data_IF_657658003265
#
_entry.id   IF_657658003265
#
_cell.length_a   1.000
_cell.length_b   1.000
_cell.length_c   1.000
_cell.angle_alpha   90.00
_cell.angle_beta   90.00
_cell.angle_gamma   90.00
#
_symmetry.space_group_name_H-M   'P 1'
#
loop_
_entity.id
_entity.type
_entity.pdbx_description
1 polymer ?
#
# COMPACT_ATOMS: atom_id res chain seq x y z
N UNK A 1 -21.76 -18.48 -17.54
CA UNK A 1 -21.18 -18.86 -16.16
C UNK A 1 -21.14 -17.81 -15.90
N UNK A 2 -20.47 -16.61 -15.74
CA UNK A 2 -19.94 -15.79 -15.44
C UNK A 2 -21.29 -14.68 -14.76
N UNK A 3 -22.34 -14.53 -15.49
CA UNK A 3 -23.16 -13.79 -15.08
C UNK A 3 -24.26 -14.69 -13.91
N UNK A 4 -24.25 -15.59 -14.31
CA UNK A 4 -25.07 -17.27 -13.26
C UNK A 4 -24.16 -17.29 -11.75
N UNK A 5 -22.69 -16.98 -11.88
CA UNK A 5 -22.33 -17.18 -10.75
C UNK A 5 -22.29 -15.74 -9.93
N UNK A 6 -22.05 -14.62 -10.92
CA UNK A 6 -22.34 -13.61 -9.92
C UNK A 6 -23.54 -13.24 -9.77
N UNK A 7 -24.96 -13.55 -10.15
CA UNK A 7 -26.22 -13.57 -9.36
C UNK A 7 -26.41 -14.44 -8.45
N UNK A 8 -25.42 -15.56 -8.28
CA UNK A 8 -25.47 -16.69 -7.23
C UNK A 8 -24.50 -15.74 -5.66
N UNK A 9 -23.40 -15.65 -5.75
CA UNK A 9 -22.82 -15.48 -5.05
C UNK A 9 -21.96 -13.91 -4.37
N UNK A 10 -22.79 -12.31 -5.17
CA UNK A 10 -22.69 -10.85 -5.34
C UNK A 10 -21.17 -10.97 -5.79
N UNK A 11 -20.15 -11.45 -5.98
CA UNK A 11 -18.72 -11.15 -6.24
C UNK A 11 -18.66 -10.89 -8.20
N UNK A 12 -18.54 -9.31 -8.07
CA UNK A 12 -18.17 -9.27 -9.45
C UNK A 12 -17.00 -9.59 -10.05
N UNK A 13 -15.94 -9.76 -8.99
CA UNK A 13 -14.76 -10.52 -9.32
C UNK A 13 -14.24 -11.80 -10.07
N UNK A 14 -15.52 -12.68 -9.59
CA UNK A 14 -15.27 -14.04 -10.08
C UNK A 14 -15.56 -13.89 -11.64
N UNK A 15 -14.90 -14.20 -12.71
CA UNK A 15 -14.84 -14.65 -14.11
C UNK A 15 -14.71 -15.82 -14.38
N UNK A 16 -15.39 -16.61 -15.94
CA UNK A 16 -14.93 -17.46 -16.83
C UNK A 16 -14.74 -17.02 -18.04
N UNK A 17 -13.33 -16.99 -18.06
CA UNK A 17 -12.99 -16.64 -19.53
C UNK A 17 -13.20 -17.17 -20.72
N UNK A 18 -13.29 -17.33 -22.05
CA UNK A 18 -12.58 -18.44 -23.27
C UNK A 18 -11.12 -17.29 -23.54
N UNK A 19 -10.22 -17.96 -23.81
CA UNK A 19 -8.79 -17.48 -24.34
C UNK A 19 -8.11 -18.13 -24.93
N UNK A 20 -8.03 -18.68 -25.91
CA UNK A 20 -7.49 -19.53 -26.63
C UNK A 20 -6.09 -19.04 -27.10
N UNK A 21 -5.78 -17.88 -27.41
CA UNK A 21 -4.66 -17.38 -27.50
C UNK A 21 -3.93 -16.61 -26.40
N UNK A 22 -4.26 -16.46 -25.23
CA UNK A 22 -3.81 -16.36 -23.67
C UNK A 22 -2.12 -16.95 -23.51
N UNK A 23 -1.19 -16.24 -23.84
CA UNK A 23 -0.07 -16.74 -23.24
C UNK A 23 -0.13 -16.02 -21.88
N UNK A 24 0.69 -16.66 -20.34
CA UNK A 24 0.73 -15.62 -19.30
C UNK A 24 2.28 -15.19 -19.92
N UNK A 25 2.24 -13.95 -19.08
CA UNK A 25 3.26 -13.16 -19.16
C UNK A 25 4.41 -14.01 -18.42
N UNK A 26 5.62 -14.13 -19.00
CA UNK A 26 7.11 -14.88 -17.97
C UNK A 26 7.49 -13.59 -17.42
N UNK A 27 7.71 -14.05 -15.79
CA UNK A 27 8.42 -11.96 -15.52
C UNK A 27 9.93 -13.12 -16.53
N UNK A 28 10.64 -11.62 -16.98
CA UNK A 28 11.73 -11.64 -17.94
C UNK A 28 12.53 -12.54 -16.31
N UNK A 29 13.53 -13.59 -17.15
CA UNK A 29 14.86 -13.32 -16.56
C UNK A 29 15.99 -12.14 -15.73
N UNK A 30 16.04 -11.19 -14.82
CA UNK A 30 16.73 -10.81 -14.65
C UNK A 30 17.89 -11.05 -14.08
N UNK A 31 19.21 -10.39 -14.67
CA UNK A 31 20.50 -10.51 -13.94
C UNK A 31 20.56 -10.26 -12.46
N UNK A 32 21.29 -10.52 -11.86
CA UNK A 32 21.75 -10.11 -10.39
C UNK A 32 21.51 -7.96 -10.71
N UNK A 33 21.04 -7.23 -9.99
CA UNK A 33 21.19 -6.28 -10.22
C UNK A 33 21.52 -5.93 -8.46
N UNK A 34 22.79 -4.82 -8.65
CA UNK A 34 23.74 -4.60 -7.53
C UNK A 34 22.46 -3.57 -6.87
N UNK A 35 22.71 -3.73 -5.40
CA UNK A 35 21.97 -2.94 -4.47
C UNK A 35 22.21 -1.41 -5.16
N UNK A 36 23.40 -0.76 -5.46
CA UNK A 36 23.30 0.38 -5.62
C UNK A 36 22.21 1.24 -6.90
N UNK A 37 22.10 -0.08 -7.93
CA UNK A 37 21.29 0.33 -8.71
C UNK A 37 19.94 -0.08 -8.61
N UNK A 38 19.77 -0.86 -8.22
CA UNK A 38 18.33 -0.93 -7.19
C UNK A 38 17.71 0.33 -6.60
N UNK A 39 18.68 0.84 -5.48
CA UNK A 39 18.51 1.98 -5.06
C UNK A 39 18.26 3.07 -6.03
N UNK A 40 19.02 3.34 -7.16
CA UNK A 40 18.92 4.12 -8.11
C UNK A 40 17.50 3.88 -8.90
N UNK A 41 16.84 2.81 -8.53
CA UNK A 41 15.01 2.69 -9.25
C UNK A 41 14.16 2.91 -8.47
N UNK A 42 14.69 2.78 -6.83
CA UNK A 42 13.83 3.26 -6.03
C UNK A 42 13.25 4.69 -6.13
N UNK A 43 14.77 5.28 -6.18
CA UNK A 43 14.99 7.12 -6.10
C UNK A 43 13.57 7.66 -7.44
N UNK A 44 13.25 6.87 -8.31
CA UNK A 44 13.05 6.82 -9.75
C UNK A 44 11.36 7.20 -9.25
N UNK A 45 11.26 6.05 -8.18
CA UNK A 45 9.33 5.98 -7.79
C UNK A 45 9.10 6.65 -6.58
N UNK A 46 10.30 7.41 -5.82
CA UNK A 46 9.63 8.55 -5.05
C UNK A 46 10.10 9.73 -5.25
N UNK A 47 9.30 10.77 -4.51
CA UNK A 47 10.24 12.29 -4.74
C UNK A 47 9.78 12.77 -3.21
N UNK A 48 10.94 13.48 -2.93
CA UNK A 48 11.18 13.64 -1.38
C UNK A 48 11.63 15.70 -1.36
N UNK A 49 10.67 15.78 -0.39
CA UNK A 49 10.63 17.26 -0.62
C UNK A 49 9.94 17.57 0.85
N UNK A 50 10.67 18.63 1.50
CA UNK A 50 10.30 19.70 2.55
C UNK A 50 10.04 21.14 1.97
N UNK A 51 8.72 21.06 2.07
CA UNK A 51 7.68 22.14 2.05
C UNK A 51 8.07 23.42 2.73
N UNK A 52 7.63 24.13 1.99
CA UNK A 52 7.32 25.70 2.85
C UNK A 52 6.41 25.44 4.59
N UNK A 53 6.94 25.83 5.99
CA UNK A 53 6.72 25.53 7.07
C UNK A 53 7.14 24.25 7.27
N UNK A 54 7.95 23.79 6.86
CA UNK A 54 9.28 22.82 7.48
C UNK A 54 7.41 21.06 7.67
N UNK A 55 7.26 21.07 6.45
CA UNK A 55 6.33 20.04 5.88
C UNK A 55 7.08 18.77 5.05
N UNK A 56 7.38 17.95 5.67
CA UNK A 56 7.94 17.04 4.97
C UNK A 56 6.62 16.04 4.13
N UNK A 57 7.39 16.01 2.94
CA UNK A 57 6.21 15.77 1.88
C UNK A 57 6.79 14.43 0.66
N UNK A 58 6.49 13.07 0.89
CA UNK A 58 7.01 11.91 0.44
C UNK A 58 6.29 11.34 -0.70
N UNK A 59 6.15 11.44 -1.96
CA UNK A 59 5.17 10.72 -3.10
C UNK A 59 6.09 9.27 -2.98
N UNK A 60 5.14 8.23 -2.66
CA UNK A 60 5.52 7.07 -3.01
C UNK A 60 4.67 6.45 -4.18
N UNK A 61 5.49 5.72 -5.16
CA UNK A 61 4.20 5.23 -7.01
C UNK A 61 4.59 3.60 -6.22
N UNK A 62 5.16 2.91 -5.35
CA UNK A 62 5.41 1.62 -4.69
C UNK A 62 5.91 1.58 -4.17
N UNK A 63 5.27 0.76 -3.23
CA UNK A 63 5.45 0.29 -1.70
C UNK A 63 6.06 -1.23 -1.96
N UNK A 64 7.93 -1.03 -1.97
CA UNK A 64 8.86 -2.20 -1.28
C UNK A 64 8.58 -3.13 -0.48
N UNK A 65 8.72 -4.27 -0.82
CA UNK A 65 8.89 -5.59 0.27
C UNK A 65 9.76 -5.37 0.94
N UNK A 66 9.83 -6.53 2.09
CA UNK A 66 11.16 -6.51 3.07
C UNK A 66 12.00 -6.83 2.62
N UNK A 67 12.14 -7.59 1.12
CA UNK A 67 13.57 -8.38 0.79
C UNK A 67 14.26 -6.88 0.25
N UNK A 68 13.58 -6.24 -0.30
CA UNK A 68 14.29 -5.13 -0.99
C UNK A 68 14.27 -4.07 0.16
N UNK A 69 13.49 -3.68 1.13
CA UNK A 69 13.72 -2.82 2.04
C UNK A 69 15.52 -3.07 2.95
N UNK A 70 15.39 -4.23 3.33
CA UNK A 70 16.67 -4.87 4.26
C UNK A 70 17.50 -4.59 3.06
N UNK A 71 17.91 -5.01 1.94
CA UNK A 71 18.95 -4.80 1.03
C UNK A 71 19.20 -3.69 0.77
N UNK A 72 18.70 -2.43 0.31
CA UNK A 72 18.55 -1.21 -0.25
C UNK A 72 18.81 -0.42 1.16
N UNK A 73 17.89 -0.54 2.10
CA UNK A 73 17.22 0.38 3.26
C UNK A 73 18.58 1.16 3.18
N UNK A 74 19.49 0.67 3.44
CA UNK A 74 20.90 1.39 4.34
C UNK A 74 21.47 2.50 3.24
N UNK A 75 20.94 2.35 1.80
CA UNK A 75 21.57 3.17 0.46
C UNK A 75 20.38 4.15 0.62
N UNK A 76 19.40 4.11 0.95
CA UNK A 76 18.44 5.16 0.56
C UNK A 76 17.89 6.24 2.12
N UNK A 77 18.40 5.54 3.17
CA UNK A 77 18.36 6.01 4.44
C UNK A 77 18.65 7.86 4.76
N UNK A 78 19.70 7.90 4.19
CA UNK A 78 20.14 9.52 4.29
C UNK A 78 19.64 10.35 3.20
N UNK A 79 19.22 9.77 2.26
CA UNK A 79 18.67 10.44 0.72
C UNK A 79 16.90 10.97 1.31
N UNK A 80 16.44 9.52 1.51
CA UNK A 80 15.18 9.99 1.90
C UNK A 80 14.34 10.26 3.40
N UNK A 81 15.24 9.56 4.56
CA UNK A 81 14.59 9.44 5.62
C UNK A 81 15.13 10.47 6.55
N UNK A 82 16.59 10.79 6.62
CA UNK A 82 17.27 11.78 7.31
C UNK A 82 16.87 12.97 7.08
N UNK A 83 16.49 13.47 5.97
CA UNK A 83 15.83 14.60 4.97
C UNK A 83 14.34 14.75 5.81
N UNK A 84 13.32 13.88 5.61
CA UNK A 84 12.40 14.47 6.18
C UNK A 84 12.31 14.18 8.05
N UNK A 85 13.24 13.31 8.48
CA UNK A 85 12.97 13.38 10.05
C UNK A 85 12.95 14.37 11.03
N UNK A 86 13.56 15.67 10.81
CA UNK A 86 13.95 16.60 11.31
C UNK A 86 12.38 17.53 11.16
N UNK A 87 11.47 17.41 10.30
CA UNK A 87 10.19 18.06 10.03
C UNK A 87 9.42 18.18 11.16
N UNK A 88 8.40 18.91 11.16
CA UNK A 88 7.46 19.06 12.15
C UNK A 88 6.16 18.55 11.67
N UNK A 89 6.30 18.25 10.51
CA UNK A 89 4.76 16.99 9.96
C UNK A 89 5.24 16.37 8.33
N UNK A 90 4.26 15.73 8.46
CA UNK A 90 4.59 14.29 7.18
C UNK A 90 3.07 14.45 6.25
N UNK A 91 3.58 14.60 5.00
CA UNK A 91 2.43 14.02 3.95
C UNK A 91 2.87 13.30 3.52
N UNK A 92 2.18 11.85 3.24
CA UNK A 92 2.48 10.86 2.14
C UNK A 92 1.64 10.68 0.85
N UNK A 93 2.12 10.99 0.11
CA UNK A 93 1.53 11.11 -1.16
C UNK A 93 0.95 9.98 -2.22
N UNK A 94 0.14 9.27 -2.25
CA UNK A 94 -0.39 7.86 -2.40
C UNK A 94 -1.57 7.88 -3.92
N UNK A 95 -1.45 9.34 -3.99
CA UNK A 95 -2.54 9.14 -5.15
C UNK A 95 -2.27 9.22 -7.04
N UNK A 96 -0.80 8.47 -7.04
CA UNK A 96 -0.76 7.84 -8.12
C UNK A 96 0.41 6.28 -7.32
N UNK A 97 -0.22 5.79 -6.28
CA UNK A 97 0.51 4.16 -5.91
C UNK A 97 -0.49 3.41 -6.27
N UNK A 98 0.04 2.62 -7.26
CA UNK A 98 -0.89 1.42 -7.96
C UNK A 98 -0.08 0.59 -7.77
N UNK A 99 0.95 0.04 -6.89
CA UNK A 99 1.73 -1.66 -7.09
C UNK A 99 1.96 -1.13 -5.62
N UNK A 100 2.61 -2.66 -4.89
CA UNK A 100 3.59 -2.80 -3.96
C UNK A 100 3.58 -3.84 -3.84
N UNK A 101 4.23 -4.00 -2.54
CA UNK A 101 4.18 -5.96 -2.13
C UNK A 101 3.73 -6.01 -0.09
N UNK A 102 2.78 -6.63 0.17
CA UNK A 102 2.27 -6.78 1.54
C UNK A 102 3.06 -6.68 2.31
N UNK A 103 4.66 -7.18 2.03
CA UNK A 103 5.84 -7.56 3.01
C UNK A 103 6.51 -5.88 3.30
N UNK A 104 6.02 -5.01 2.51
CA UNK A 104 6.16 -3.46 2.82
C UNK A 104 6.02 -2.73 3.90
N UNK A 105 4.06 -3.24 4.17
CA UNK A 105 3.03 -2.60 5.21
C UNK A 105 3.79 -2.27 6.82
N UNK A 106 4.14 -3.48 7.40
CA UNK A 106 5.44 -3.80 8.53
C UNK A 106 5.99 -2.63 8.51
N UNK A 107 6.90 -2.16 6.98
CA UNK A 107 7.84 -1.28 7.49
C UNK A 107 7.79 -0.04 7.42
N UNK A 108 6.86 0.52 6.79
CA UNK A 108 5.71 1.90 6.87
C UNK A 108 5.27 2.35 8.06
N UNK A 109 4.67 1.35 8.58
CA UNK A 109 3.70 1.37 9.67
C UNK A 109 4.84 2.13 10.96
N UNK A 110 5.76 0.81 11.04
CA UNK A 110 6.56 1.25 12.36
C UNK A 110 7.57 2.39 12.26
N UNK A 111 7.39 2.85 10.92
CA UNK A 111 8.23 4.27 11.05
C UNK A 111 7.65 5.74 11.81
N UNK A 112 5.89 4.96 11.90
CA UNK A 112 5.38 6.34 12.39
C UNK A 112 3.69 6.02 13.80
N UNK A 113 4.55 4.32 14.57
CA UNK A 113 3.90 4.19 15.78
C UNK A 113 5.46 3.54 16.69
N UNK A 114 4.78 3.98 17.86
CA UNK A 114 5.63 3.31 18.93
C UNK A 114 6.44 2.28 18.76
N UNK A 115 7.11 1.69 19.52
CA UNK A 115 7.98 0.49 19.30
C UNK A 115 7.42 -0.16 20.03
N UNK A 116 6.40 -0.16 21.19
CA UNK A 116 5.91 -1.35 22.10
C UNK A 116 4.38 -0.54 22.43
N UNK A 117 3.54 -1.27 22.44
CA UNK A 117 3.44 -3.04 22.09
C UNK A 117 3.36 -3.18 21.05
N UNK A 118 4.10 -4.04 20.43
CA UNK A 118 3.81 -4.63 18.93
C UNK A 118 2.53 -4.45 18.41
N UNK A 119 2.13 -3.81 17.12
CA UNK A 119 0.60 -3.67 16.79
C UNK A 119 0.41 -4.73 15.61
N UNK A 120 -0.87 -5.31 15.35
CA UNK A 120 -0.92 -6.47 14.60
C UNK A 120 -1.81 -5.27 13.88
N UNK A 121 -1.63 -5.26 12.64
CA UNK A 121 -1.56 -4.22 11.49
C UNK A 121 -2.44 -4.84 10.44
N UNK A 122 -2.25 -6.17 9.68
CA UNK A 122 -3.27 -6.83 9.21
C UNK A 122 -3.11 -8.08 9.16
N UNK A 123 -4.25 -9.08 8.75
CA UNK A 123 -4.06 -10.34 8.78
C UNK A 123 -4.63 -10.82 6.74
N UNK A 124 -3.73 -11.36 6.20
CA UNK A 124 -4.32 -12.09 5.06
C UNK A 124 -4.04 -13.16 4.92
N UNK A 125 -5.63 -13.87 4.69
CA UNK A 125 -5.60 -15.36 4.66
C UNK A 125 -5.93 -15.54 2.63
N UNK A 126 -4.83 -16.49 2.48
CA UNK A 126 -4.34 -17.11 1.21
C UNK A 126 -5.15 -18.20 0.81
N UNK A 127 -6.66 -18.39 0.33
CA UNK A 127 -7.45 -19.59 0.40
C UNK A 127 -6.68 -20.99 -0.52
N UNK A 128 -5.27 -20.90 -1.40
CA UNK A 128 -4.72 -21.61 -2.08
C UNK A 128 -3.92 -22.59 -1.26
N UNK A 129 -3.07 -21.94 -0.51
CA UNK A 129 -2.69 -22.17 0.45
C UNK A 129 -2.80 -22.75 1.77
N UNK A 130 -4.28 -22.22 2.06
CA UNK A 130 -4.75 -22.28 3.36
C UNK A 130 -4.27 -21.36 4.21
N UNK A 131 -3.51 -20.59 4.34
CA UNK A 131 -2.46 -19.92 5.35
C UNK A 131 -2.61 -18.31 5.50
N UNK A 132 -2.65 -17.98 7.02
CA UNK A 132 -3.29 -16.70 7.39
C UNK A 132 -1.56 -15.95 7.20
N UNK A 133 -1.29 -15.22 7.05
CA UNK A 133 0.09 -14.10 6.97
C UNK A 133 -0.83 -12.61 8.13
N UNK A 134 -0.40 -13.06 9.33
CA UNK A 134 -0.10 -12.09 9.80
C UNK A 134 0.78 -10.72 9.78
N UNK A 135 0.29 -9.72 9.73
CA UNK A 135 1.54 -8.27 9.47
C UNK A 135 1.99 -7.74 11.20
N UNK A 136 2.74 -7.81 11.62
CA UNK A 136 2.96 -7.15 12.37
C UNK A 136 4.54 -6.12 12.75
N UNK A 137 4.26 -5.05 13.42
CA UNK A 137 4.68 -3.72 13.57
C UNK A 137 6.45 -4.38 14.15
N UNK A 138 7.58 -4.11 13.55
CA UNK A 138 8.74 -4.30 13.77
C UNK A 138 9.23 -3.00 15.47
N UNK A 139 9.60 -3.57 16.28
CA UNK A 139 10.48 -2.71 17.61
C UNK A 139 11.55 -2.34 16.76
N UNK A 140 12.78 -2.71 16.42
CA UNK A 140 13.48 -2.23 15.85
C UNK A 140 13.43 -2.07 14.49
N UNK A 141 14.32 -0.63 14.00
CA UNK A 141 13.90 0.19 12.69
C UNK A 141 15.54 0.29 12.44
N UNK A 142 16.05 0.23 11.40
CA UNK A 142 17.22 1.06 11.02
C UNK A 142 17.40 2.40 10.96
N UNK A 143 16.12 2.94 10.66
CA UNK A 143 16.54 4.24 11.01
C UNK A 143 15.24 5.29 12.36
N UNK A 144 15.50 6.32 12.59
CA UNK A 144 14.93 6.65 13.70
C UNK A 144 13.23 6.59 13.61
N UNK A 145 12.58 6.32 14.46
CA UNK A 145 10.88 6.96 14.25
C UNK A 145 11.09 8.09 13.93
N UNK A 146 9.48 8.26 13.41
CA UNK A 146 9.30 9.46 12.79
C UNK A 146 8.63 10.43 14.45
N UNK A 147 7.54 8.97 14.86
CA UNK A 147 7.38 9.77 16.80
C UNK A 147 5.95 9.06 15.99
N UNK A 148 5.10 9.47 17.16
CA UNK A 148 3.51 9.45 17.26
C UNK A 148 2.70 10.83 17.46
N UNK A 149 3.57 12.11 17.78
CA UNK A 149 2.79 13.52 17.99
C UNK A 149 2.90 14.37 17.14
N UNK A 150 4.15 14.15 15.89
CA UNK A 150 3.79 14.26 14.58
C UNK A 150 2.44 13.90 13.80
N UNK A 151 1.91 15.41 12.92
CA UNK A 151 1.29 15.30 12.23
C UNK A 151 1.13 14.07 10.75
N UNK A 152 0.35 13.30 10.56
CA UNK A 152 0.82 12.61 9.26
C UNK A 152 -0.45 12.56 8.63
N UNK A 153 -0.08 13.28 7.19
CA UNK A 153 -1.44 12.90 6.10
C UNK A 153 -1.01 12.18 5.29
N UNK A 154 -1.88 11.21 4.99
CA UNK A 154 -1.67 10.42 3.63
C UNK A 154 -3.12 11.05 2.76
N UNK A 155 -2.39 11.07 1.33
CA UNK A 155 -3.10 11.63 0.51
C UNK A 155 -3.71 10.46 -0.99
N UNK A 156 -4.39 10.65 -0.90
CA UNK A 156 -5.43 9.64 -2.24
C UNK A 156 -6.54 9.94 -3.14
N UNK A 157 -6.19 9.19 -3.99
CA UNK A 157 -7.23 9.77 -5.37
C UNK A 157 -7.56 8.45 -5.53
N UNK A 158 -9.07 8.43 -6.18
CA UNK A 158 -9.65 7.25 -7.16
C UNK A 158 -8.88 6.19 -8.28
N UNK A 159 -7.34 6.74 -7.94
CA UNK A 159 -6.45 5.53 -8.61
C UNK A 159 -5.41 4.81 -7.39
N UNK A 160 -5.69 5.43 -6.61
CA UNK A 160 -4.66 4.43 -5.44
C UNK A 160 -5.14 3.40 -5.15
N UNK A 161 -4.56 2.11 -5.46
CA UNK A 161 -4.69 1.25 -5.34
C UNK A 161 -3.76 0.04 -4.82
N UNK A 162 -4.00 -0.95 -4.32
CA UNK A 162 -3.38 -2.67 -3.80
C UNK A 162 -2.76 -1.90 -2.11
N UNK A 163 -1.62 -2.04 -2.15
CA UNK A 163 -1.33 -2.02 -0.65
C UNK A 163 -1.28 -0.40 -0.52
N UNK A 164 -1.24 0.47 -0.87
CA UNK A 164 -1.32 1.59 -0.70
C UNK A 164 -2.69 2.11 0.02
N UNK A 165 -3.47 1.22 -0.59
CA UNK A 165 -4.76 1.38 0.41
C UNK A 165 -5.21 0.71 1.73
N UNK A 166 -4.51 -0.55 1.64
CA UNK A 166 -4.15 -1.09 2.94
C UNK A 166 -3.50 -0.17 4.08
N UNK A 167 -1.92 0.16 3.16
CA UNK A 167 -1.50 0.77 4.77
C UNK A 167 -2.00 2.63 5.11
N UNK A 168 -3.19 3.30 3.53
CA UNK A 168 -3.56 3.88 4.35
C UNK A 168 -4.94 3.80 5.10
N UNK A 169 -5.48 2.72 5.31
CA UNK A 169 -6.30 1.92 6.06
C UNK A 169 -6.30 1.93 7.72
N UNK A 170 -4.86 1.13 7.71
CA UNK A 170 -4.59 0.80 8.53
C UNK A 170 -3.94 1.85 9.48
N UNK A 171 -3.43 3.00 9.13
CA UNK A 171 -2.87 4.12 9.59
C UNK A 171 -4.06 4.99 9.75
N UNK A 172 -5.36 4.92 9.30
CA UNK A 172 -6.66 5.21 9.68
C UNK A 172 -7.32 4.69 10.56
N UNK A 173 -6.95 3.37 11.11
CA UNK A 173 -8.16 2.77 11.65
C UNK A 173 -7.05 2.63 13.03
N UNK A 174 -5.85 2.87 13.01
CA UNK A 174 -5.37 2.84 14.39
C UNK A 174 -4.97 4.68 14.72
N UNK A 175 -5.78 5.60 13.84
CA UNK A 175 -6.16 6.89 14.55
C UNK A 175 -4.52 7.65 14.36
N UNK A 176 -3.44 7.03 13.41
CA UNK A 176 -2.40 7.52 12.94
C UNK A 176 -2.07 8.81 11.95
N UNK A 177 -3.09 8.41 10.91
CA UNK A 177 -3.01 9.27 9.69
C UNK A 177 -4.20 9.45 9.45
N UNK A 178 -4.24 11.04 9.78
CA UNK A 178 -5.51 11.60 8.37
C UNK A 178 -5.42 11.58 6.78
N UNK A 179 -6.94 11.21 6.36
CA UNK A 179 -6.70 10.62 5.06
C UNK A 179 -7.40 12.00 4.34
N UNK A 180 -6.87 12.55 2.96
CA UNK A 180 -7.12 13.68 2.41
C UNK A 180 -7.32 13.36 1.03
N UNK A 181 -8.45 13.58 0.09
CA UNK A 181 -8.69 13.15 -0.97
C UNK A 181 -9.51 12.39 -1.26
N UNK A 182 -9.11 11.80 -2.28
CA UNK A 182 -10.80 10.80 -2.54
C UNK A 182 -10.74 9.36 -2.21
N UNK A 183 -11.79 9.29 -2.61
CA UNK A 183 -12.42 7.48 -2.01
C UNK A 183 -11.25 6.98 -3.12
N UNK A 184 -10.47 5.47 -2.82
CA UNK A 184 -9.61 4.69 -2.90
C UNK A 184 -10.15 3.91 -4.12
N UNK A 185 -9.41 3.05 -5.19
CA UNK A 185 -10.45 2.43 -6.19
C UNK A 185 -10.83 1.08 -5.90
N UNK A 186 -10.71 0.93 -4.84
CA UNK A 186 -11.35 -0.82 -4.27
C UNK A 186 -10.72 -1.93 -4.67
N UNK A 187 -9.09 -2.03 -4.50
CA UNK A 187 -8.57 -3.36 -5.11
C UNK A 187 -8.80 -4.63 -4.38
N UNK A 188 -7.78 -5.66 -4.29
CA UNK A 188 -8.01 -7.02 -4.27
C UNK A 188 -6.69 -7.57 -4.10
N UNK A 189 -6.99 -8.09 -2.49
CA UNK A 189 -5.18 -8.19 -2.71
C UNK A 189 -4.59 -9.30 -3.52
N UNK A 190 -5.11 -10.58 -3.63
CA UNK A 190 -4.97 -11.31 -5.17
C UNK A 190 -5.97 -12.38 -5.74
N UNK A 191 -5.41 -12.20 -6.94
CA UNK A 191 -6.61 -12.39 -7.98
C UNK A 191 -5.94 -13.79 -8.80
N UNK A 192 -6.48 -15.14 -9.40
CA UNK A 192 -5.32 -15.90 -9.45
C UNK A 192 -6.35 -15.81 -10.70
N UNK A 193 -5.97 -16.15 -12.16
CA UNK A 193 -6.69 -16.26 -13.44
C UNK A 193 -5.87 -18.37 -13.58
N UNK A 194 -6.98 -18.97 -13.47
CA UNK A 194 -6.74 -20.26 -13.32
C UNK A 194 -6.80 -21.17 -14.93
N UNK A 195 -6.43 -21.72 -15.18
CA UNK A 195 -6.95 -22.52 -16.61
C UNK A 195 -7.19 -23.76 -16.56
N UNK A 196 -8.78 -23.79 -16.90
CA UNK A 196 -9.58 -24.86 -16.77
C UNK A 196 -9.15 -26.21 -17.44
N UNK A 197 -7.92 -26.98 -17.22
CA UNK A 197 -8.00 -28.43 -17.67
C UNK A 197 -6.78 -27.86 -18.85
N UNK A 198 -7.44 -29.01 -19.72
CA UNK A 198 -6.60 -28.94 -21.40
C UNK A 198 -7.73 -27.78 -22.45
N UNK A 199 -8.43 -27.02 -21.59
CA UNK A 199 -9.41 -26.00 -22.29
C UNK A 199 -8.32 -24.88 -22.60
N UNK A 200 -9.24 -23.97 -23.56
CA UNK A 200 -9.26 -22.31 -23.51
C UNK A 200 -9.92 -21.74 -22.71
N UNK A 201 -10.44 -22.35 -21.46
CA UNK A 201 -11.57 -21.34 -20.69
C UNK A 201 -10.46 -21.20 -19.46
N UNK A 202 -10.43 -20.22 -18.45
CA UNK A 202 -9.76 -19.25 -17.57
C UNK A 202 -11.20 -19.20 -16.93
N UNK A 203 -10.77 -19.37 -14.88
CA UNK A 203 -11.97 -18.88 -14.17
C UNK A 203 -10.61 -17.84 -13.30
N UNK A 204 -10.69 -16.90 -13.45
CA UNK A 204 -10.70 -15.62 -12.44
C UNK A 204 -11.29 -15.56 -10.86
N UNK A 205 -10.52 -15.82 -9.56
CA UNK A 205 -11.29 -16.05 -8.51
C UNK A 205 -10.12 -15.27 -7.49
N UNK A 206 -10.79 -14.23 -6.75
CA UNK A 206 -10.04 -13.66 -5.71
C UNK A 206 -9.61 -14.85 -4.76
N UNK A 207 -8.67 -15.08 -4.38
CA UNK A 207 -7.89 -16.03 -3.68
C UNK A 207 -7.26 -15.89 -2.45
N UNK A 208 -7.23 -14.42 -2.10
CA UNK A 208 -6.67 -14.59 -1.02
C UNK A 208 -7.47 -12.84 -0.72
N UNK A 209 -7.46 -12.46 0.85
CA UNK A 209 -8.50 -10.80 1.54
C UNK A 209 -7.51 -10.85 2.33
N UNK A 210 -7.95 -9.16 2.72
CA UNK A 210 -7.00 -8.93 3.98
C UNK A 210 -8.46 -8.68 4.97
N UNK A 211 -7.75 -8.79 5.84
CA UNK A 211 -8.71 -9.11 7.51
C UNK A 211 -8.16 -8.43 8.83
N UNK A 212 -8.63 -6.89 8.66
CA UNK A 212 -8.35 -5.89 9.41
C UNK A 212 -8.17 -6.48 11.15
N UNK A 213 -7.61 -6.56 11.68
CA UNK A 213 -7.88 -6.66 13.30
C UNK A 213 -8.37 -5.65 14.07
N UNK A 214 -8.39 -4.49 13.47
CA UNK A 214 -9.36 -3.60 14.58
C UNK A 214 -10.99 -3.34 13.54
N UNK A 215 -10.74 -3.46 12.58
CA UNK A 215 -12.84 -3.03 12.19
C UNK A 215 -13.17 -4.42 11.79
N UNK A 216 -13.07 -6.00 11.55
CA UNK A 216 -12.58 -7.14 10.95
C UNK A 216 -13.31 -7.16 9.51
N UNK A 217 -12.68 -6.06 8.85
CA UNK A 217 -13.14 -6.03 7.53
C UNK A 217 -11.93 -5.40 6.96
N UNK A 218 -12.38 -5.44 5.13
CA UNK A 218 -11.01 -4.79 4.58
C UNK A 218 -11.26 -3.54 3.78
N UNK A 219 -9.85 -2.91 3.27
CA UNK A 219 -9.77 -1.85 2.20
C UNK A 219 -9.74 -2.15 0.86
N UNK A 220 -10.51 -3.73 0.68
CA UNK A 220 -10.65 -4.07 -0.63
C UNK A 220 -12.70 -3.70 -0.99
N UNK A 221 -12.18 -3.58 -2.23
CA UNK A 221 -13.50 -3.57 -3.08
C UNK A 221 -14.18 -2.14 -2.95
N UNK A 222 -14.77 -1.68 -1.64
CA UNK A 222 -15.10 -0.24 -1.43
C UNK A 222 -13.91 0.71 -1.55
N UNK A 223 -12.83 0.41 -1.29
CA UNK A 223 -11.65 1.65 -0.79
C UNK A 223 -11.85 1.81 0.28
N UNK A 224 -11.07 3.02 0.66
CA UNK A 224 -10.87 3.45 1.63
C UNK A 224 -11.28 4.78 1.91
N UNK A 225 -12.57 5.51 2.34
CA UNK A 225 -13.15 6.86 2.58
C UNK A 225 -11.68 7.56 3.03
N UNK A 226 -11.92 8.85 2.42
CA UNK A 226 -10.96 9.81 3.09
C UNK A 226 -11.92 10.54 4.14
N UNK A 227 -10.89 10.68 5.16
CA UNK A 227 -11.06 12.32 6.40
C UNK A 227 -11.70 13.14 6.14
N UNK A 228 -10.86 13.68 5.02
CA UNK A 228 -11.70 14.88 4.15
C UNK A 228 -11.83 14.89 2.98
N UNK A 229 -12.67 15.23 2.49
CA UNK A 229 -13.28 14.61 1.11
C UNK A 229 -12.97 15.55 -0.08
N UNK A 230 -12.02 15.51 -0.52
CA UNK A 230 -11.67 16.93 -1.97
C UNK A 230 -10.70 16.16 -2.87
N UNK A 231 -11.18 16.43 -4.22
CA UNK A 231 -10.46 16.09 -5.58
C UNK A 231 -9.27 16.21 -5.13
N UNK A 232 -8.51 14.79 -5.82
CA UNK A 232 -7.32 14.55 -5.67
C UNK A 232 -6.29 15.47 -6.18
N UNK A 233 -6.24 16.36 -6.95
CA UNK A 233 -5.54 17.50 -7.22
C UNK A 233 -5.32 18.65 -6.11
N UNK A 234 -6.99 19.09 -5.40
CA UNK A 234 -6.61 19.98 -4.32
C UNK A 234 -6.25 19.31 -2.86
N UNK A 235 -6.10 17.70 -2.44
CA UNK A 235 -5.37 17.24 -1.07
C UNK A 235 -4.49 17.80 -0.78
N UNK A 236 -3.22 17.84 -1.45
CA UNK A 236 -1.92 18.82 -1.21
C UNK A 236 -2.04 20.05 -0.48
N UNK A 237 -2.52 21.07 -1.11
CA UNK A 237 -3.00 21.98 -0.60
C UNK A 237 -4.06 22.07 0.57
N UNK A 238 -5.02 21.15 0.48
CA UNK A 238 -5.89 21.22 1.70
C UNK A 238 -4.81 20.03 2.94
N UNK A 239 -4.02 19.74 2.81
CA UNK A 239 -3.14 18.71 4.33
C UNK A 239 -2.36 19.39 4.82
N UNK A 240 -1.89 21.05 3.55
CA UNK A 240 -0.66 21.61 4.16
C UNK A 240 -1.76 22.81 4.85
N UNK A 241 -2.92 23.52 4.40
CA UNK A 241 -3.71 24.36 5.34
C UNK A 241 -4.36 23.64 6.63
N UNK A 242 -4.31 21.93 6.58
CA UNK A 242 -5.15 21.88 7.72
C UNK A 242 -3.78 21.57 8.78
N UNK A 243 -2.36 21.53 8.42
CA UNK A 243 -1.05 21.22 8.80
C UNK A 243 -1.07 22.58 9.58
N UNK A 244 -0.88 23.84 9.02
CA UNK A 244 -0.84 24.98 9.38
C UNK A 244 -1.84 25.89 10.73
N UNK A 245 -3.07 25.25 10.57
CA UNK A 245 -3.87 25.63 11.46
C UNK A 245 -3.74 24.79 12.88
N UNK A 246 -3.22 23.87 12.68
CA UNK A 246 -3.29 23.20 13.87
C UNK A 246 -2.12 23.80 14.83
#
# INVERSE_FOLDING_TARGET
LTEGVKNTIGDSRVKVTYEPEYVPAVPPAMPDIPPEQLAGMIKATVKVEVLDSNIAYLKIQHIIGEEMAQKVGPLLLEYIWDKVLPTSAMILDFRSAVSGELSGIPYIVSYYTDSEPLIHIDSVYDRPSDITTELWSMPTLLGKRYGTSKPLMILTSKNTLGVAEDVAYCLKNLKRATIVGENTAGGTVKIDKIKVGDTDFYVSVPVAKSINPITGKSWEIDGVAPHVEVPAEDALETAVAIIQLR
#
